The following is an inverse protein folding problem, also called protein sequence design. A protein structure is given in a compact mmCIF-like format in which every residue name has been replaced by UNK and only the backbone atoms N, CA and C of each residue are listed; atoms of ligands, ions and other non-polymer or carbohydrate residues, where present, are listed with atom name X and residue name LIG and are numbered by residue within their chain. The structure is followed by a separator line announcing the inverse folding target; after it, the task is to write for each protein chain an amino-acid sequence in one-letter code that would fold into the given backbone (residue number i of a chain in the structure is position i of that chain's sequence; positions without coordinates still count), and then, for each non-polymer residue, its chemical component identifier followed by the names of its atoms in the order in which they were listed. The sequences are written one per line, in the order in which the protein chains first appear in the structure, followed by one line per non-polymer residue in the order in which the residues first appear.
data_IF_401382309412
#
_entry.id   IF_401382309412
#
_cell.length_a   1.000
_cell.length_b   1.000
_cell.length_c   1.000
_cell.angle_alpha   90.00
_cell.angle_beta   90.00
_cell.angle_gamma   90.00
#
_symmetry.space_group_name_H-M   'P 1'
#
loop_
_entity.id
_entity.type
_entity.pdbx_description
1 polymer ?
#
# COMPACT_ATOMS: atom_id res chain seq x y z
N UNK A 1 11.56 -1.56 18.71
CA UNK A 1 11.07 -0.66 17.34
C UNK A 1 10.10 0.03 17.53
N UNK A 2 9.84 1.19 17.41
CA UNK A 2 8.76 2.06 17.20
C UNK A 2 7.99 2.25 15.85
N UNK A 3 6.86 1.58 15.44
CA UNK A 3 6.65 1.63 13.62
C UNK A 3 5.19 2.42 13.73
N UNK A 4 5.40 3.25 12.95
CA UNK A 4 4.28 4.23 12.85
C UNK A 4 3.48 4.37 11.19
N UNK A 5 2.25 3.96 11.26
CA UNK A 5 1.22 3.25 9.81
C UNK A 5 0.41 4.45 9.80
N UNK A 6 0.20 5.26 8.78
CA UNK A 6 -0.13 6.26 8.26
C UNK A 6 -1.28 5.45 7.07
N UNK A 7 -2.56 5.36 7.46
CA UNK A 7 -3.37 4.36 6.25
C UNK A 7 -4.47 5.15 5.59
N UNK A 8 -4.79 5.42 4.64
CA UNK A 8 -6.32 5.86 4.43
C UNK A 8 -7.56 4.21 3.54
N UNK A 9 -8.41 4.36 4.12
CA UNK A 9 -9.68 3.20 4.07
C UNK A 9 -9.75 2.84 2.40
N UNK A 10 -9.69 3.79 1.58
CA UNK A 10 -9.76 4.42 0.09
C UNK A 10 -8.76 3.96 -0.80
N UNK A 11 -7.09 3.63 0.08
CA UNK A 11 -6.31 3.23 -0.44
C UNK A 11 -6.01 2.03 -0.71
N UNK A 12 -5.73 1.50 -2.05
CA UNK A 12 -5.86 -0.45 -2.25
C UNK A 12 -4.22 -0.49 -1.68
N UNK A 13 -3.00 0.32 -2.14
CA UNK A 13 -1.83 0.11 -1.75
C UNK A 13 -1.69 0.01 -0.19
N UNK A 14 -2.50 0.62 0.56
CA UNK A 14 -2.44 0.85 1.95
C UNK A 14 -3.35 -0.62 2.71
N UNK A 15 -3.74 -0.99 2.02
CA UNK A 15 -4.40 -2.49 2.48
C UNK A 15 -3.45 -3.77 1.69
N UNK A 16 -2.70 -3.58 0.83
CA UNK A 16 -1.74 -4.49 0.02
C UNK A 16 -0.56 -4.35 0.62
N UNK A 17 0.41 -2.99 1.54
CA UNK A 17 0.91 -2.57 2.53
C UNK A 17 0.66 -3.36 3.60
N UNK A 18 -0.61 -3.29 4.23
CA UNK A 18 -0.69 -3.58 5.43
C UNK A 18 -0.88 -5.37 5.94
N UNK A 19 -1.20 -5.73 4.73
CA UNK A 19 -0.99 -7.37 4.50
C UNK A 19 0.76 -7.95 4.76
N UNK A 20 1.40 -7.31 3.36
CA UNK A 20 2.93 -7.62 3.65
C UNK A 20 3.50 -7.12 4.36
N UNK A 21 3.46 -5.94 5.36
CA UNK A 21 3.75 -5.83 6.86
C UNK A 21 3.46 -6.67 7.71
N UNK A 22 2.24 -7.38 8.40
CA UNK A 22 1.59 -7.83 8.85
C UNK A 22 2.33 -9.65 8.73
N UNK A 23 2.72 -10.16 7.64
CA UNK A 23 3.28 -11.14 7.16
C UNK A 23 4.48 -11.18 6.82
N UNK A 24 5.48 -10.13 6.91
CA UNK A 24 6.49 -9.35 7.14
C UNK A 24 6.98 -9.74 8.66
N UNK A 25 6.43 -9.47 9.83
CA UNK A 25 6.74 -8.99 10.83
C UNK A 25 6.07 -10.27 11.71
N UNK A 26 5.22 -11.62 11.13
CA UNK A 26 4.78 -12.37 11.53
C UNK A 26 5.91 -13.49 11.59
N UNK A 27 6.75 -13.14 10.62
CA UNK A 27 8.07 -13.87 10.40
C UNK A 27 9.53 -13.20 10.79
N UNK A 28 9.56 -12.02 11.64
CA UNK A 28 10.06 -11.25 12.04
C UNK A 28 11.03 -11.93 13.40
N UNK A 29 12.06 -12.55 13.68
CA UNK A 29 12.23 -13.14 15.28
C UNK A 29 12.04 -12.18 16.40
N UNK A 30 12.20 -10.89 16.06
CA UNK A 30 11.80 -9.43 17.14
C UNK A 30 10.46 -9.01 17.42
N UNK A 31 9.55 -10.07 16.74
CA UNK A 31 8.42 -9.51 16.72
C UNK A 31 7.73 -8.67 18.06
N UNK A 32 7.84 -9.23 19.12
CA UNK A 32 7.61 -8.57 20.28
C UNK A 32 8.44 -7.46 20.90
N UNK A 33 9.50 -6.82 20.05
CA UNK A 33 9.83 -5.79 20.55
C UNK A 33 9.46 -4.54 19.44
N UNK A 34 8.54 -5.36 18.57
CA UNK A 34 8.29 -4.20 17.60
C UNK A 34 6.60 -3.40 18.24
N UNK A 35 6.75 -2.31 18.77
CA UNK A 35 5.30 -0.96 19.13
C UNK A 35 4.60 -0.60 17.53
N UNK A 36 3.77 -0.90 17.38
CA UNK A 36 2.82 -0.57 15.43
C UNK A 36 2.02 0.19 16.38
N UNK A 37 2.01 1.88 15.63
CA UNK A 37 0.77 2.57 15.74
C UNK A 37 0.28 2.96 14.32
N UNK A 38 -1.03 2.74 14.21
CA UNK A 38 -1.73 3.17 13.05
C UNK A 38 -2.58 4.89 13.27
N UNK A 39 -2.19 5.55 12.30
CA UNK A 39 -2.54 6.50 12.14
C UNK A 39 -3.79 6.97 10.88
N UNK A 40 -4.44 7.57 11.02
CA UNK A 40 -5.89 8.10 9.94
C UNK A 40 -4.97 8.68 8.96
N UNK A 41 -5.27 8.55 7.79
CA UNK A 41 -4.71 9.10 6.55
C UNK A 41 -5.90 9.45 5.82
N UNK A 42 -5.74 10.69 4.73
CA UNK A 42 -6.94 11.01 3.70
C UNK A 42 -6.45 11.41 2.48
N UNK A 43 -6.14 10.41 1.91
CA UNK A 43 -5.88 10.55 -0.08
C UNK A 43 -6.68 11.84 -0.06
N UNK A 44 -7.93 12.15 0.31
CA UNK A 44 -8.79 13.27 -0.13
C UNK A 44 -9.58 14.27 0.75
N UNK A 45 -8.77 14.98 1.17
CA UNK A 45 -9.32 15.87 2.49
C UNK A 45 -10.03 16.21 1.74
N UNK A 46 -11.65 16.76 2.73
CA UNK A 46 -13.06 17.29 2.28
C UNK A 46 -13.86 16.82 0.79
N UNK A 47 -13.53 15.51 0.94
CA UNK A 47 -14.29 14.76 0.07
C UNK A 47 -15.59 14.63 0.92
N UNK A 48 -16.85 15.17 0.17
CA UNK A 48 -18.23 15.19 0.91
C UNK A 48 -18.85 13.61 0.39
N UNK A 49 -19.89 13.16 0.69
CA UNK A 49 -20.52 11.72 0.67
C UNK A 49 -21.20 12.73 -0.40
N UNK A 50 -21.83 11.98 -1.89
CA UNK A 50 -22.23 12.38 -3.15
C UNK A 50 -23.27 11.02 -3.41
N UNK A 51 -24.43 10.67 -2.31
CA UNK A 51 -25.38 9.75 -2.54
C UNK A 51 -26.30 9.73 -4.14
N UNK A 52 -25.97 8.41 -4.66
CA UNK A 52 -26.60 7.96 -5.78
C UNK A 52 -25.75 7.80 -6.55
N UNK A 53 -24.10 8.55 -6.66
CA UNK A 53 -23.21 8.48 -7.37
C UNK A 53 -22.50 6.99 -7.23
N UNK A 54 -21.96 6.27 -7.83
CA UNK A 54 -20.77 4.90 -7.42
C UNK A 54 -19.98 5.79 -8.24
N UNK A 55 -19.03 4.39 -7.69
CA UNK A 55 -17.49 4.91 -7.42
C UNK A 55 -16.77 4.92 -8.72
N UNK A 56 -17.39 4.49 -10.28
CA UNK A 56 -17.06 4.82 -11.37
C UNK A 56 -17.61 6.08 -12.01
N UNK A 57 -18.51 6.53 -11.05
CA UNK A 57 -18.82 8.03 -12.08
C UNK A 57 -18.07 9.00 -10.90
N UNK A 58 -18.40 8.32 -10.13
CA UNK A 58 -16.85 9.53 -9.24
C UNK A 58 -15.36 9.74 -10.09
N UNK A 59 -14.87 8.59 -10.20
CA UNK A 59 -13.65 8.34 -10.46
C UNK A 59 -13.90 8.97 -12.36
N UNK A 60 -14.63 8.60 -12.83
CA UNK A 60 -14.95 9.53 -14.22
C UNK A 60 -14.96 10.94 -14.14
N UNK A 61 -15.39 11.70 -13.33
CA UNK A 61 -15.83 12.94 -12.69
C UNK A 61 -14.48 13.66 -12.20
N UNK A 62 -13.84 12.81 -11.06
CA UNK A 62 -12.69 13.20 -10.60
C UNK A 62 -11.24 13.43 -11.48
N UNK A 63 -11.27 12.27 -12.48
CA UNK A 63 -10.11 12.02 -13.25
C UNK A 63 -10.23 13.04 -14.49
N UNK A 64 -11.45 13.39 -14.92
CA UNK A 64 -12.09 14.16 -16.26
C UNK A 64 -11.89 13.42 -17.40
N UNK A 65 -12.13 12.05 -17.17
CA UNK A 65 -12.30 10.89 -18.66
C UNK A 65 -13.71 10.22 -18.72
N UNK A 66 -14.21 9.23 -19.17
CA UNK A 66 -15.28 8.96 -19.73
C UNK A 66 -15.45 8.31 -19.11
N UNK A 67 -16.76 7.58 -18.85
CA UNK A 67 -17.40 6.74 -17.68
C UNK A 67 -16.51 4.92 -18.10
N UNK A 68 -16.38 5.07 -19.24
CA UNK A 68 -16.13 3.64 -20.24
C UNK A 68 -14.71 3.75 -19.41
N UNK A 69 -13.82 4.39 -19.55
CA UNK A 69 -12.16 4.32 -19.50
C UNK A 69 -12.61 4.23 -17.43
N UNK A 70 -13.01 4.66 -17.24
CA UNK A 70 -13.04 4.81 -15.56
C UNK A 70 -13.39 3.14 -15.26
N UNK A 71 -14.44 2.39 -16.07
CA UNK A 71 -14.77 1.35 -15.26
C UNK A 71 -13.97 0.37 -15.72
N UNK A 72 -13.03 0.09 -16.62
CA UNK A 72 -11.86 -0.51 -17.20
C UNK A 72 -10.67 0.13 -16.17
N UNK A 73 -10.79 1.13 -16.17
CA UNK A 73 -9.50 1.27 -14.54
C UNK A 73 -9.50 0.30 -13.44
N UNK A 74 -11.37 0.59 -13.06
CA UNK A 74 -11.44 0.00 -11.90
C UNK A 74 -11.84 -1.39 -12.08
N UNK A 75 -11.47 -2.32 -13.48
CA UNK A 75 -11.21 -3.47 -13.47
C UNK A 75 -9.71 -3.78 -13.25
N UNK A 76 -8.66 -2.94 -13.90
CA UNK A 76 -7.33 -3.12 -13.29
C UNK A 76 -7.25 -3.56 -12.27
N UNK A 77 -7.89 -2.45 -11.16
CA UNK A 77 -7.31 -2.56 -9.45
C UNK A 77 -8.79 -3.34 -8.97
N UNK A 78 -9.43 -4.71 -10.18
CA UNK A 78 -10.28 -5.37 -9.06
C UNK A 78 -9.21 -6.40 -8.29
N UNK A 79 -10.31 -7.52 -7.99
CA UNK A 79 -9.09 -8.55 -7.08
C UNK A 79 -8.23 -9.07 -8.52
N UNK A 80 -8.36 -9.37 -9.51
CA UNK A 80 -7.45 -10.40 -10.59
C UNK A 80 -6.54 -9.04 -10.79
N UNK A 81 -6.62 -7.89 -11.39
CA UNK A 81 -6.02 -6.69 -11.67
C UNK A 81 -4.96 -6.36 -10.92
N UNK A 82 -5.68 -6.50 -9.04
CA UNK A 82 -4.57 -6.34 -8.12
C UNK A 82 -3.46 -7.13 -7.79
N UNK A 83 -3.83 -8.59 -8.43
CA UNK A 83 -3.11 -9.56 -8.01
C UNK A 83 -2.20 -9.55 -9.15
N UNK A 84 -2.28 -9.14 -10.91
CA UNK A 84 -1.69 -8.86 -11.45
C UNK A 84 -0.16 -7.61 -11.04
N UNK A 85 -1.16 -6.82 -10.47
CA UNK A 85 -0.42 -5.22 -10.22
C UNK A 85 0.72 -5.39 -8.98
N UNK A 86 0.16 -6.53 -8.14
CA UNK A 86 1.23 -7.19 -6.90
C UNK A 86 2.24 -8.41 -7.85
N UNK A 87 1.57 -8.84 -8.53
CA UNK A 87 3.13 -9.76 -9.48
C UNK A 87 3.85 -8.55 -10.42
N UNK A 88 3.24 -7.51 -10.63
CA UNK A 88 4.19 -6.39 -11.43
C UNK A 88 5.02 -6.03 -10.50
N UNK A 89 4.84 -5.55 -9.38
CA UNK A 89 5.44 -4.91 -8.46
C UNK A 89 6.47 -5.87 -7.22
N UNK A 90 6.19 -6.69 -7.41
CA UNK A 90 7.25 -7.79 -7.24
C UNK A 90 8.22 -8.53 -8.15
N UNK A 91 8.01 -7.99 -9.20
CA UNK A 91 9.11 -7.97 -10.24
C UNK A 91 9.65 -6.87 -10.42
N UNK A 92 8.69 -6.06 -10.32
CA UNK A 92 9.68 -4.63 -10.54
C UNK A 92 10.38 -4.35 -8.88
N UNK A 93 9.79 -4.79 -7.99
CA UNK A 93 10.90 -4.10 -6.49
C UNK A 93 12.11 -5.26 -6.37
N UNK A 94 12.12 -5.90 -7.55
CA UNK A 94 14.22 -6.20 -8.29
C UNK A 94 15.21 -5.37 -8.30
N UNK A 95 14.28 -3.89 -8.51
CA UNK A 95 15.47 -3.01 -9.72
C UNK A 95 15.62 -2.22 -8.59
N UNK A 96 14.48 -1.29 -7.71
CA UNK A 96 14.34 -0.16 -6.96
C UNK A 96 15.40 -0.15 -5.89
N UNK A 97 15.88 -0.78 -5.20
CA UNK A 97 16.66 -1.06 -3.87
C UNK A 97 18.38 -0.52 -3.35
N UNK A 98 18.16 0.69 -4.07
CA UNK A 98 19.21 1.78 -4.04
C UNK A 98 19.82 1.83 -2.54
N UNK A 99 21.09 1.01 -2.27
CA UNK A 99 21.64 0.86 -1.33
C UNK A 99 22.31 2.29 -0.78
N UNK A 100 21.85 2.77 0.62
CA UNK A 100 22.69 4.33 0.98
C UNK A 100 22.03 5.46 2.13
N UNK A 101 21.53 4.85 2.66
CA UNK A 101 21.72 5.26 4.33
C UNK A 101 22.17 4.43 5.76
N UNK A 102 22.83 5.01 6.23
CA UNK A 102 24.14 4.23 7.46
C UNK A 102 23.86 5.02 8.23
N UNK A 103 23.20 5.04 9.75
CA UNK A 103 23.39 6.18 10.92
C UNK A 103 22.44 5.71 11.88
N UNK A 104 21.40 4.48 12.17
CA UNK A 104 20.94 4.08 13.31
C UNK A 104 20.81 2.70 13.49
N UNK A 105 20.95 1.96 14.55
CA UNK A 105 20.25 0.81 15.00
C UNK A 105 19.54 0.30 14.42
N UNK A 106 17.98 1.08 13.92
CA UNK A 106 17.23 0.61 13.77
C UNK A 106 17.42 0.07 12.19
N UNK A 107 18.18 0.96 11.66
CA UNK A 107 18.35 0.79 9.85
C UNK A 107 18.32 -0.54 9.35
N UNK A 108 19.29 -1.52 10.38
CA UNK A 108 19.39 -2.90 10.20
C UNK A 108 18.51 -3.70 10.09
N UNK A 109 17.50 -3.70 11.21
CA UNK A 109 16.14 -4.15 11.48
C UNK A 109 14.83 -3.96 10.09
N UNK A 110 15.16 -2.50 9.97
CA UNK A 110 14.04 -2.46 8.78
C UNK A 110 14.64 -2.78 7.50
N UNK A 111 15.84 -2.57 6.93
CA UNK A 111 16.84 -3.33 6.04
C UNK A 111 16.08 -4.91 5.81
N UNK A 112 16.27 -5.93 6.71
CA UNK A 112 15.66 -7.17 7.19
C UNK A 112 14.09 -7.16 6.69
N UNK A 113 13.47 -6.45 7.24
CA UNK A 113 11.98 -6.14 7.57
C UNK A 113 11.38 -5.95 6.09
N UNK A 114 11.98 -4.85 5.10
CA UNK A 114 12.16 -4.83 3.82
C UNK A 114 12.23 -5.73 2.98
N UNK A 115 13.19 -6.56 3.43
CA UNK A 115 13.98 -7.81 2.35
C UNK A 115 12.54 -9.14 2.46
N UNK A 116 12.23 -9.17 3.85
CA UNK A 116 11.04 -10.37 4.03
C UNK A 116 10.03 -10.05 3.19
N UNK A 117 9.43 -8.37 2.98
CA UNK A 117 8.65 -8.34 2.58
C UNK A 117 8.61 -8.59 1.01
N UNK A 118 10.16 -8.83 0.69
CA UNK A 118 9.97 -8.22 -0.77
C UNK A 118 10.67 -9.83 -1.20
N UNK A 119 10.24 -10.69 -0.38
CA UNK A 119 11.16 -11.94 -0.58
C UNK A 119 9.90 -13.34 -0.57
N UNK A 120 8.80 -12.65 0.32
CA UNK A 120 7.05 -13.37 0.54
C UNK A 120 6.30 -12.75 -0.29
#
# INVERSE_FOLDING_TARGET
MKIEIWSDIMCPFCYIGKRKFEAALEKFDHKNDVDVTWHSFQLQPGLTSSPGKNINEYLAEIKSIPLQQAKEMMNNYGYSGVERLLLLLHHYNLRSIGIGDSGSSGAALMKEMVVKMMTS
#
